data_IF_693352613918
#
_entry.id   IF_693352613918
#
_cell.length_a   1.000
_cell.length_b   1.000
_cell.length_c   1.000
_cell.angle_alpha   90.00
_cell.angle_beta   90.00
_cell.angle_gamma   90.00
#
_symmetry.space_group_name_H-M   'P 1'
#
loop_
_entity.id
_entity.type
_entity.pdbx_description
1 polymer ?
#
# COMPACT_ATOMS: atom_id res chain seq x y z
N UNK A 1 11.59 -15.25 0.91
CA UNK A 1 11.92 -14.23 1.04
C UNK A 1 12.30 -13.51 -0.58
N UNK A 2 11.81 -12.27 -1.02
CA UNK A 2 11.67 -11.73 -2.35
C UNK A 2 13.01 -10.89 -2.48
N UNK A 3 14.18 -11.14 -1.96
CA UNK A 3 15.35 -10.08 -2.18
C UNK A 3 15.38 -9.78 -3.87
N UNK A 4 14.90 -8.71 -3.85
CA UNK A 4 15.48 -8.24 -5.17
C UNK A 4 16.94 -7.05 -4.86
N UNK A 5 17.85 -7.21 -5.84
CA UNK A 5 18.91 -5.96 -5.53
C UNK A 5 18.86 -4.78 -6.28
N UNK A 6 18.56 -3.67 -6.02
CA UNK A 6 18.72 -2.42 -7.19
C UNK A 6 19.77 -1.94 -7.65
N UNK A 7 20.28 -1.52 -9.13
CA UNK A 7 21.60 -0.99 -9.36
C UNK A 7 21.07 0.54 -9.03
N UNK A 8 20.05 1.09 -8.76
CA UNK A 8 19.81 2.58 -8.99
C UNK A 8 18.77 2.82 -7.87
N UNK A 9 19.06 3.74 -6.49
CA UNK A 9 17.86 4.00 -5.53
C UNK A 9 16.53 4.32 -6.39
N UNK A 10 16.32 5.06 -7.74
CA UNK A 10 15.41 4.73 -8.51
C UNK A 10 14.44 4.50 -9.30
N UNK A 11 15.43 3.14 -9.38
CA UNK A 11 14.54 1.57 -9.56
C UNK A 11 13.88 0.82 -8.67
N UNK A 12 14.93 1.38 -7.28
CA UNK A 12 13.93 0.78 -5.69
C UNK A 12 12.95 1.54 -5.34
N UNK A 13 12.80 2.91 -5.45
CA UNK A 13 11.64 3.85 -5.21
C UNK A 13 10.38 3.53 -6.22
N UNK A 14 10.00 3.14 -7.38
CA UNK A 14 9.58 2.72 -8.89
C UNK A 14 8.99 1.93 -7.98
N UNK A 15 10.29 0.59 -8.02
CA UNK A 15 9.20 -0.72 -7.69
C UNK A 15 8.33 -0.80 -6.17
N UNK A 16 8.88 0.13 -5.38
CA UNK A 16 8.06 0.38 -4.06
C UNK A 16 6.42 1.03 -4.16
N UNK A 17 6.78 1.84 -5.26
CA UNK A 17 5.39 2.55 -5.53
C UNK A 17 4.54 1.77 -5.94
N UNK A 18 4.87 0.61 -7.42
CA UNK A 18 4.44 -0.29 -8.01
C UNK A 18 3.86 -0.93 -7.10
N UNK A 19 3.90 -1.52 -5.69
CA UNK A 19 4.24 -2.28 -5.01
C UNK A 19 2.42 -1.61 -3.80
N UNK A 20 3.00 -0.33 -3.50
CA UNK A 20 2.30 0.73 -2.37
C UNK A 20 1.25 0.37 -2.93
N UNK A 21 1.28 1.16 -3.97
CA UNK A 21 -0.12 1.93 -4.85
C UNK A 21 -1.35 1.21 -4.88
N UNK A 22 -1.10 0.35 -6.14
CA UNK A 22 -2.69 -0.21 -6.71
C UNK A 22 -2.50 -1.64 -5.76
N UNK A 23 -1.66 -2.00 -4.76
CA UNK A 23 -1.53 -3.59 -4.34
C UNK A 23 -2.08 -3.45 -2.57
N UNK A 24 -0.70 -2.40 -1.75
CA UNK A 24 -0.94 -2.27 -0.98
C UNK A 24 -1.99 -1.69 -0.04
N UNK A 25 -1.98 -0.23 -0.48
CA UNK A 25 -3.32 0.98 -0.12
C UNK A 25 -4.27 0.71 -0.93
N UNK A 26 -4.48 0.03 -2.23
CA UNK A 26 -6.09 -0.35 -2.37
C UNK A 26 -6.34 -1.51 -2.07
N UNK A 27 -5.75 -2.94 -2.08
CA UNK A 27 -6.08 -4.01 -1.89
C UNK A 27 -5.70 -5.00 -0.58
N UNK A 28 -4.37 -4.57 0.07
CA UNK A 28 -4.33 -4.59 1.14
C UNK A 28 -4.88 -4.82 1.88
N UNK A 29 -5.76 -5.64 2.43
CA UNK A 29 -6.67 -6.19 4.01
C UNK A 29 -5.81 -5.94 5.37
N UNK A 30 -5.88 -5.10 6.61
CA UNK A 30 -5.54 -5.31 7.35
C UNK A 30 -6.16 -5.09 8.93
N UNK A 31 -6.25 -6.43 9.72
CA UNK A 31 -6.56 -6.62 10.58
C UNK A 31 -7.25 -5.41 11.75
N UNK A 32 -6.00 -4.74 11.73
CA UNK A 32 -6.07 -3.44 12.87
C UNK A 32 -7.07 -2.35 12.13
N UNK A 33 -7.59 -2.73 10.88
CA UNK A 33 -8.24 -1.31 10.55
C UNK A 33 -9.91 -2.51 10.45
N UNK A 34 -10.27 -3.22 11.04
CA UNK A 34 -11.14 -4.34 11.13
C UNK A 34 -11.06 -4.68 9.77
N UNK A 35 -10.27 -5.19 8.95
CA UNK A 35 -10.20 -6.33 7.47
C UNK A 35 -10.39 -5.40 6.25
N UNK A 36 -10.08 -4.21 6.49
CA UNK A 36 -10.46 -3.68 5.17
C UNK A 36 -8.81 -2.54 4.61
N UNK A 37 -9.16 -2.23 3.54
CA UNK A 37 -7.76 -1.41 3.04
C UNK A 37 -7.57 -0.25 3.33
N UNK A 38 -6.35 -0.11 3.48
CA UNK A 38 -5.61 1.58 3.83
C UNK A 38 -6.90 2.37 3.02
N UNK A 39 -7.23 2.16 1.46
CA UNK A 39 -8.11 3.20 0.81
C UNK A 39 -9.08 3.16 1.63
N UNK A 40 -9.92 2.20 1.53
CA UNK A 40 -11.25 1.93 1.91
C UNK A 40 -11.71 2.57 3.69
N UNK A 41 -10.47 2.64 4.23
CA UNK A 41 -10.40 3.00 5.54
C UNK A 41 -10.35 4.58 5.83
N UNK A 42 -9.42 5.48 4.55
CA UNK A 42 -9.60 7.18 4.51
C UNK A 42 -10.91 7.11 4.12
N UNK A 43 -11.68 6.42 3.14
CA UNK A 43 -12.89 6.71 2.81
C UNK A 43 -13.74 6.81 3.66
N UNK A 44 -14.20 5.53 4.70
CA UNK A 44 -15.19 5.58 5.86
C UNK A 44 -15.05 6.62 6.36
N UNK A 45 -13.42 7.11 6.85
CA UNK A 45 -13.26 8.06 7.82
C UNK A 45 -13.95 9.90 6.98
N UNK A 46 -13.36 9.71 5.73
CA UNK A 46 -13.93 10.99 5.33
C UNK A 46 -15.49 11.07 5.02
N UNK A 47 -16.50 9.85 4.90
CA UNK A 47 -18.14 10.13 5.31
C UNK A 47 -18.27 10.08 6.16
N UNK A 48 -17.80 9.83 7.67
CA UNK A 48 -18.02 10.10 9.08
C UNK A 48 -17.83 11.41 9.53
N UNK A 49 -17.00 12.34 8.53
CA UNK A 49 -16.56 13.39 9.14
C UNK A 49 -17.77 14.70 8.95
#
# INVERSE_FOLDING_TARGET
MNYRRYKTRQAAKADIIDYIEPFYNQKGRHATLGNISPAEYELNYLKTA
#
